data_IF_878138712851
#
_entry.id   IF_878138712851
#
_cell.length_a   1.000
_cell.length_b   1.000
_cell.length_c   1.000
_cell.angle_alpha   90.00
_cell.angle_beta   90.00
_cell.angle_gamma   90.00
#
_symmetry.space_group_name_H-M   'P 1'
#
loop_
_entity.id
_entity.type
_entity.pdbx_description
1 polymer ?
#
# COMPACT_ATOMS: atom_id res chain seq x y z
N UNK A 1 -31.75 33.83 -9.00
CA UNK A 1 -30.72 33.55 -8.08
C UNK A 1 -29.80 31.97 -8.09
N UNK A 2 -28.13 32.13 -9.00
CA UNK A 2 -28.05 30.90 -9.32
C UNK A 2 -28.08 29.68 -7.63
N UNK A 3 -28.69 28.79 -8.29
CA UNK A 3 -28.37 27.76 -6.97
C UNK A 3 -27.29 26.73 -7.61
N UNK A 4 -26.17 27.08 -7.14
CA UNK A 4 -24.76 26.55 -6.99
C UNK A 4 -24.81 25.40 -6.31
N UNK A 5 -25.46 24.51 -6.56
CA UNK A 5 -25.40 22.87 -6.05
C UNK A 5 -24.23 22.61 -5.95
N UNK A 6 -23.46 23.24 -4.36
CA UNK A 6 -22.38 22.53 -3.86
C UNK A 6 -22.08 21.25 -4.18
N UNK A 7 -21.23 20.71 -5.10
CA UNK A 7 -20.98 19.63 -5.38
C UNK A 7 -20.57 18.75 -4.08
N UNK A 8 -20.32 17.85 -3.16
CA UNK A 8 -20.56 17.93 -2.06
C UNK A 8 -19.11 16.71 -2.56
N UNK A 9 -17.99 17.54 -2.57
CA UNK A 9 -16.76 16.58 -2.47
C UNK A 9 -16.43 15.34 -2.12
N UNK A 10 -16.64 14.02 -3.01
CA UNK A 10 -16.96 12.91 -2.55
C UNK A 10 -15.90 12.38 -1.35
N UNK A 11 -16.36 11.48 -0.13
CA UNK A 11 -15.62 11.20 0.49
C UNK A 11 -14.61 10.56 0.36
N UNK A 12 -13.62 10.88 1.44
CA UNK A 12 -12.33 10.39 0.64
C UNK A 12 -11.82 8.56 0.26
N UNK A 13 -13.10 7.76 1.25
CA UNK A 13 -12.92 6.46 0.61
C UNK A 13 -13.34 6.28 -0.74
N UNK A 14 -14.56 7.16 -1.36
CA UNK A 14 -15.17 7.00 -2.70
C UNK A 14 -14.06 7.36 -3.57
N UNK A 15 -13.46 8.36 -2.96
CA UNK A 15 -12.38 8.74 -4.02
C UNK A 15 -11.07 7.77 -4.10
N UNK A 16 -10.35 7.68 -3.06
CA UNK A 16 -9.30 6.75 -3.32
C UNK A 16 -10.05 5.16 -3.90
N UNK A 17 -11.08 5.18 -3.56
CA UNK A 17 -11.43 3.46 -4.40
C UNK A 17 -11.92 3.96 -6.01
N UNK A 18 -11.92 5.28 -6.61
CA UNK A 18 -12.51 6.21 -7.98
C UNK A 18 -10.74 5.84 -8.38
N UNK A 19 -10.16 6.29 -7.51
CA UNK A 19 -8.27 6.69 -8.52
C UNK A 19 -8.01 5.74 -8.50
N UNK A 20 -8.15 4.84 -7.43
CA UNK A 20 -7.33 2.93 -7.82
C UNK A 20 -8.05 2.30 -9.15
N UNK A 21 -9.36 2.64 -9.33
CA UNK A 21 -9.86 1.98 -10.00
C UNK A 21 -9.30 2.39 -11.56
N UNK A 22 -9.59 3.89 -11.65
CA UNK A 22 -8.73 4.55 -12.79
C UNK A 22 -7.47 4.65 -12.61
N UNK A 23 -6.56 4.07 -12.38
CA UNK A 23 -5.65 3.62 -12.17
C UNK A 23 -5.15 2.28 -12.98
N UNK A 24 -6.34 1.47 -12.65
CA UNK A 24 -6.20 0.25 -13.72
C UNK A 24 -6.96 0.01 -14.96
N UNK A 25 -7.66 1.01 -15.09
CA UNK A 25 -8.31 1.54 -16.20
C UNK A 25 -7.87 2.21 -17.54
N UNK A 26 -6.17 2.76 -17.27
CA UNK A 26 -5.71 3.70 -17.84
C UNK A 26 -4.87 2.24 -19.01
N UNK A 27 -5.33 3.13 -20.41
CA UNK A 27 -4.49 2.34 -21.29
C UNK A 27 -2.70 2.79 -21.37
N UNK A 28 -2.26 1.88 -20.69
CA UNK A 28 -0.63 2.11 -19.78
C UNK A 28 0.12 0.76 -20.69
N UNK A 29 1.33 0.87 -21.77
CA UNK A 29 2.03 0.17 -22.13
C UNK A 29 2.37 -0.71 -20.86
N UNK A 30 2.02 -2.25 -21.28
CA UNK A 30 2.40 -3.71 -20.58
C UNK A 30 4.29 -3.25 -19.81
N UNK A 31 5.08 -2.71 -20.91
CA UNK A 31 5.91 -2.80 -20.11
C UNK A 31 6.07 -1.89 -19.00
N UNK A 32 5.68 -0.51 -19.59
CA UNK A 32 5.75 0.44 -18.36
C UNK A 32 4.68 0.21 -16.98
N UNK A 33 4.14 -0.48 -17.30
CA UNK A 33 2.75 -0.54 -16.04
C UNK A 33 3.78 -1.82 -15.33
N UNK A 34 4.94 -2.89 -15.60
CA UNK A 34 5.33 -4.02 -15.25
C UNK A 34 6.69 -3.36 -14.43
N UNK A 35 7.16 -2.25 -14.86
CA UNK A 35 8.07 -1.45 -14.71
C UNK A 35 7.94 -0.54 -13.61
N UNK A 36 7.09 -0.20 -13.69
CA UNK A 36 6.43 0.84 -12.55
C UNK A 36 5.90 0.07 -11.35
N UNK A 37 5.32 -1.29 -11.50
CA UNK A 37 5.22 -2.05 -10.14
C UNK A 37 6.27 -2.75 -9.95
N UNK A 38 7.39 -3.13 -10.56
CA UNK A 38 8.20 -4.01 -9.72
C UNK A 38 8.87 -3.09 -9.24
N UNK A 39 9.43 -1.59 -9.61
CA UNK A 39 10.35 -0.36 -8.85
C UNK A 39 9.14 0.02 -7.84
N UNK A 40 8.13 0.23 -7.71
CA UNK A 40 7.25 0.65 -6.80
C UNK A 40 7.53 -0.57 -5.76
N UNK A 41 7.39 -1.73 -5.93
CA UNK A 41 7.48 -2.72 -4.98
C UNK A 41 8.88 -2.62 -4.24
N UNK A 42 10.02 -2.57 -4.87
CA UNK A 42 11.19 -2.50 -4.79
C UNK A 42 11.71 -1.00 -3.65
N UNK A 43 10.95 0.27 -4.49
CA UNK A 43 10.83 0.90 -3.40
C UNK A 43 10.39 0.93 -1.88
N UNK A 44 9.43 0.14 -1.97
CA UNK A 44 8.21 -0.57 -0.67
C UNK A 44 9.18 -1.00 0.47
N UNK A 45 9.90 -2.01 -0.18
CA UNK A 45 11.06 -2.61 0.17
C UNK A 45 11.89 -1.76 1.31
N UNK A 46 12.50 -1.17 0.08
CA UNK A 46 13.76 -0.02 0.57
C UNK A 46 13.22 0.42 1.93
N UNK A 47 12.15 1.21 1.89
CA UNK A 47 11.35 1.34 3.14
C UNK A 47 11.13 0.54 4.53
N UNK A 48 10.33 -0.46 3.86
CA UNK A 48 10.06 -1.10 5.05
C UNK A 48 11.18 -2.27 6.02
N UNK A 49 12.01 -2.22 4.55
CA UNK A 49 13.07 -3.63 4.92
C UNK A 49 14.08 -3.05 6.33
N UNK A 50 14.65 -1.96 6.54
CA UNK A 50 15.15 -1.63 7.99
C UNK A 50 14.22 -1.84 9.28
N UNK A 51 13.12 -1.45 9.25
CA UNK A 51 12.55 -1.61 10.02
C UNK A 51 11.98 -2.92 10.51
N UNK A 52 11.82 -3.91 9.23
CA UNK A 52 11.76 -4.99 9.44
C UNK A 52 12.96 -6.20 10.13
N UNK A 53 14.02 -5.75 9.40
CA UNK A 53 15.03 -6.30 10.55
C UNK A 53 15.42 -5.79 11.92
N UNK A 54 15.31 -4.80 12.37
CA UNK A 54 15.07 -4.34 13.76
C UNK A 54 14.36 -5.02 14.51
N UNK A 55 13.17 -4.98 13.57
CA UNK A 55 11.92 -6.17 14.39
C UNK A 55 12.73 -7.57 14.97
N UNK A 56 12.97 -8.27 13.78
CA UNK A 56 13.40 -9.22 13.68
C UNK A 56 14.92 -9.26 14.68
N UNK A 57 15.74 -8.68 14.79
CA UNK A 57 16.96 -8.39 15.30
C UNK A 57 16.25 -8.51 17.09
N UNK A 58 15.25 -7.47 17.24
CA UNK A 58 14.93 -7.30 18.71
C UNK A 58 13.73 -8.86 19.12
N UNK A 59 13.36 -9.08 18.08
CA UNK A 59 12.88 -10.44 18.56
C UNK A 59 13.97 -11.71 18.82
N UNK A 60 14.63 -12.03 18.50
CA UNK A 60 15.55 -12.81 18.16
C UNK A 60 16.47 -12.42 19.79
N UNK A 61 16.57 -10.93 20.52
CA UNK A 61 16.69 -11.14 21.49
C UNK A 61 16.06 -10.78 22.84
N UNK A 62 14.60 -10.49 23.02
CA UNK A 62 13.83 -10.67 23.80
C UNK A 62 12.76 -11.12 23.55
N UNK A 63 12.75 -12.29 22.88
CA UNK A 63 11.32 -13.27 22.43
C UNK A 63 11.19 -13.82 23.24
N UNK A 64 10.04 -13.00 24.77
CA UNK A 64 9.38 -13.12 25.49
C UNK A 64 7.89 -13.37 25.15
N UNK A 65 7.11 -14.59 25.47
CA UNK A 65 5.95 -14.42 25.20
C UNK A 65 4.64 -13.36 24.94
N UNK A 66 5.22 -12.28 25.63
CA UNK A 66 4.45 -11.29 26.25
C UNK A 66 4.34 -10.10 25.09
N UNK A 67 5.71 -10.53 24.25
CA UNK A 67 6.10 -8.73 23.79
C UNK A 67 5.75 -9.48 22.26
N UNK A 68 5.40 -10.63 21.79
CA UNK A 68 5.33 -11.75 21.08
C UNK A 68 3.98 -11.23 20.25
N UNK A 69 3.08 -10.64 20.59
CA UNK A 69 1.86 -9.78 20.24
C UNK A 69 1.96 -8.80 19.80
N UNK A 70 2.86 -8.26 20.62
CA UNK A 70 3.16 -6.41 19.89
C UNK A 70 3.74 -6.96 18.27
N UNK A 71 5.14 -7.53 18.47
CA UNK A 71 5.57 -7.96 17.36
C UNK A 71 4.70 -8.64 16.04
N UNK A 72 3.95 -9.02 16.55
CA UNK A 72 2.68 -9.69 15.26
C UNK A 72 2.05 -8.24 15.13
N UNK A 73 1.79 -7.69 15.93
CA UNK A 73 0.88 -6.59 15.52
C UNK A 73 1.87 -5.18 14.77
N UNK A 74 2.78 -5.25 15.04
CA UNK A 74 4.02 -4.19 14.24
C UNK A 74 3.86 -4.77 13.01
N UNK A 75 4.20 -6.23 13.10
CA UNK A 75 4.29 -6.88 11.43
C UNK A 75 3.62 -6.64 10.81
N UNK A 76 2.17 -6.79 11.12
CA UNK A 76 0.66 -6.75 10.41
C UNK A 76 0.80 -4.99 9.86
N UNK A 77 0.75 -4.16 10.86
CA UNK A 77 0.83 -2.60 10.28
C UNK A 77 2.17 -2.58 8.99
N UNK A 78 3.17 -2.97 9.74
CA UNK A 78 4.14 -2.85 8.25
C UNK A 78 3.70 -3.64 7.21
N UNK A 79 2.78 -4.61 6.69
CA UNK A 79 2.32 -5.07 5.88
C UNK A 79 1.36 -4.15 5.31
N UNK A 80 0.34 -3.60 5.88
CA UNK A 80 -0.47 -2.70 5.52
C UNK A 80 0.48 -1.92 4.97
N UNK A 81 1.76 -1.18 5.80
CA UNK A 81 2.08 -0.02 5.29
C UNK A 81 2.57 -0.46 3.80
N UNK A 82 3.62 -1.25 3.56
CA UNK A 82 3.86 -1.68 2.21
C UNK A 82 2.58 -2.28 1.14
N UNK A 83 2.25 -2.33 1.77
CA UNK A 83 0.32 -1.96 0.71
C UNK A 83 0.41 -1.23 0.10
N UNK A 84 0.31 -0.09 0.82
CA UNK A 84 0.13 1.60 0.65
C UNK A 84 1.13 1.90 -0.13
N UNK A 85 2.54 1.56 0.03
CA UNK A 85 3.62 2.25 0.22
C UNK A 85 3.70 1.72 -1.51
N UNK A 86 3.47 0.49 -1.47
CA UNK A 86 4.23 0.15 -3.00
C UNK A 86 3.25 0.68 -4.16
N UNK A 87 1.37 0.34 -4.03
CA UNK A 87 1.00 1.46 -4.83
C UNK A 87 1.20 2.74 -5.01
N UNK A 88 1.49 3.45 -3.84
CA UNK A 88 1.77 4.85 -4.20
C UNK A 88 3.07 4.98 -4.69
N UNK A 89 4.07 4.17 -5.00
CA UNK A 89 5.13 4.08 -5.83
C UNK A 89 5.22 4.11 -7.18
N UNK A 90 4.00 2.97 -7.70
CA UNK A 90 4.22 2.14 -9.06
C UNK A 90 2.99 3.44 -9.79
N UNK A 91 1.91 4.40 -8.96
CA UNK A 91 1.55 5.34 -9.51
C UNK A 91 2.26 6.52 -10.38
N UNK A 92 3.34 7.03 -8.97
CA UNK A 92 4.07 8.01 -9.07
C UNK A 92 5.26 7.81 -10.16
N UNK A 93 5.74 6.22 -10.41
CA UNK A 93 6.62 5.90 -11.19
C UNK A 93 6.02 6.06 -12.98
N UNK A 94 4.72 5.33 -12.66
CA UNK A 94 3.87 5.51 -13.99
C UNK A 94 3.37 6.90 -14.50
N UNK A 95 3.26 7.47 -13.54
CA UNK A 95 3.19 9.17 -13.85
C UNK A 95 4.65 9.71 -14.59
N UNK A 96 5.72 9.34 -13.61
CA UNK A 96 7.08 9.72 -14.14
C UNK A 96 7.47 9.37 -15.71
N UNK A 97 7.09 8.18 -16.21
CA UNK A 97 7.18 7.50 -17.60
C UNK A 97 6.55 8.00 -18.52
N UNK A 98 5.25 8.54 -18.23
CA UNK A 98 3.91 9.06 -19.14
C UNK A 98 3.96 10.39 -19.04
N UNK A 99 4.68 11.74 -18.69
CA UNK A 99 4.34 12.78 -18.64
C UNK A 99 3.33 13.59 -18.76
N UNK A 100 3.27 12.78 -20.54
CA UNK A 100 2.31 13.18 -21.35
C UNK A 100 0.56 13.29 -21.21
N UNK A 101 0.26 11.87 -20.75
CA UNK A 101 -0.58 11.24 -20.27
C UNK A 101 -1.88 11.69 -19.09
N UNK A 102 -2.45 12.85 -19.43
CA UNK A 102 -3.16 13.86 -18.65
C UNK A 102 -4.30 12.90 -17.79
N UNK A 103 -4.93 11.99 -18.03
CA UNK A 103 -6.08 11.10 -17.33
C UNK A 103 -4.71 10.40 -15.91
N UNK A 104 -3.33 10.03 -16.67
CA UNK A 104 -2.67 9.52 -15.15
C UNK A 104 -2.26 10.65 -14.57
N UNK A 105 -1.78 11.71 -14.65
CA UNK A 105 -1.27 12.88 -14.09
C UNK A 105 -2.59 13.23 -12.96
N UNK A 106 -3.60 13.14 -13.49
CA UNK A 106 -4.71 13.61 -12.38
C UNK A 106 -5.19 12.37 -11.68
N UNK A 107 -4.95 11.53 -11.36
CA UNK A 107 -4.53 10.57 -10.60
C UNK A 107 -3.79 10.41 -9.15
N UNK A 108 -4.48 10.96 -7.95
CA UNK A 108 -3.69 11.47 -6.58
C UNK A 108 -3.44 10.29 -6.38
N UNK A 109 -2.05 10.25 -6.12
CA UNK A 109 -1.35 8.73 -5.73
C UNK A 109 -1.61 8.96 -3.93
N UNK A 110 -1.35 9.48 -3.28
CA UNK A 110 -2.00 10.02 -1.85
C UNK A 110 -3.50 9.60 -1.63
N UNK A 111 -4.29 9.67 -2.13
CA UNK A 111 -5.79 8.48 -2.42
C UNK A 111 -5.35 6.99 -2.76
N UNK A 112 -4.65 6.77 -3.39
CA UNK A 112 -4.61 5.49 -4.16
C UNK A 112 -3.84 4.89 -2.78
N UNK A 113 -2.66 5.23 -2.05
CA UNK A 113 -1.79 5.13 -0.68
C UNK A 113 -3.03 4.73 0.93
N UNK A 114 -3.42 5.89 0.78
CA UNK A 114 -4.38 5.54 1.84
C UNK A 114 -5.45 4.88 1.31
N UNK A 115 -6.51 4.34 0.46
CA UNK A 115 -6.80 3.85 0.38
C UNK A 115 -6.75 2.23 0.39
N UNK A 116 -5.36 2.13 -0.37
CA UNK A 116 -4.29 0.51 -0.30
C UNK A 116 -3.67 0.00 0.73
N UNK A 117 -3.47 1.25 1.77
CA UNK A 117 -3.09 1.16 3.65
C UNK A 117 -4.29 0.46 4.10
N UNK A 118 -5.51 0.82 3.66
CA UNK A 118 -6.66 0.58 4.73
C UNK A 118 -7.54 -0.62 4.07
N UNK A 119 -6.90 -1.22 2.81
CA UNK A 119 -7.92 -2.30 2.11
C UNK A 119 -8.42 -3.11 3.36
N UNK A 120 -9.65 -3.55 3.32
CA UNK A 120 -10.18 -4.74 4.29
C UNK A 120 -9.50 -5.87 3.33
N UNK A 121 -9.70 -6.34 3.02
CA UNK A 121 -9.42 -7.74 2.19
C UNK A 121 -8.09 -7.77 1.95
N UNK A 122 -7.05 -6.71 1.62
CA UNK A 122 -5.69 -7.14 2.02
C UNK A 122 -5.10 -7.45 3.85
N UNK A 123 -6.03 -6.17 4.41
CA UNK A 123 -5.73 -6.46 5.69
C UNK A 123 -6.16 -7.90 6.15
N UNK A 124 -7.05 -8.40 6.15
CA UNK A 124 -7.39 -9.38 6.74
C UNK A 124 -6.18 -10.92 6.00
N UNK A 125 -6.24 -10.38 4.78
CA UNK A 125 -5.63 -11.49 4.35
C UNK A 125 -3.96 -11.49 4.83
N UNK A 126 -3.29 -10.50 4.93
CA UNK A 126 -2.44 -10.11 5.54
C UNK A 126 -2.19 -10.76 7.21
N UNK A 127 -3.61 -10.69 7.99
CA UNK A 127 -3.50 -11.33 9.13
C UNK A 127 -3.64 -12.94 9.32
N UNK A 128 -4.17 -13.16 8.34
CA UNK A 128 -4.18 -14.59 7.71
C UNK A 128 -2.44 -15.62 7.79
N UNK A 129 -2.28 -14.57 6.82
CA UNK A 129 -0.48 -14.78 6.66
C UNK A 129 0.62 -14.69 7.89
N UNK A 130 -0.27 -13.65 8.26
CA UNK A 130 0.94 -13.56 9.74
C UNK A 130 0.91 -14.70 10.37
N UNK A 131 -0.96 -15.26 11.00
CA UNK A 131 -0.62 -15.75 11.99
C UNK A 131 -0.32 -17.79 11.27
N UNK A 132 -0.99 -17.52 10.04
CA UNK A 132 0.04 -19.03 9.71
C UNK A 132 1.37 -19.60 9.72
N UNK A 133 1.97 -18.32 9.42
CA UNK A 133 3.79 -18.21 9.32
C UNK A 133 4.13 -18.33 10.75
N UNK A 134 3.70 -17.14 11.52
CA UNK A 134 3.81 -17.56 13.17
C UNK A 134 3.57 -18.39 13.55
N UNK A 135 2.41 -19.97 13.65
CA UNK A 135 2.64 -20.81 14.11
C UNK A 135 3.19 -21.64 13.59
N UNK A 136 3.68 -21.27 12.00
CA UNK A 136 4.55 -22.51 11.45
C UNK A 136 6.08 -22.04 12.39
N UNK A 137 6.53 -21.23 12.57
CA UNK A 137 8.18 -20.70 13.01
C UNK A 137 8.18 -20.96 14.20
N UNK A 138 6.64 -20.84 15.26
CA UNK A 138 6.78 -22.08 16.69
C UNK A 138 6.39 -22.95 16.76
N UNK A 139 6.53 -24.03 15.92
CA UNK A 139 6.12 -25.59 16.19
C UNK A 139 7.21 -26.18 15.66
#
# INVERSE_FOLDING_TARGET
MNDQVKEKKPNFWIRGKRETRNFYNIDIPPAVNTKSFIFGLLAAVLVILPAGIMLFQYLMIYGYLGVFRIYMLISWLGLLLFNGLSNYFTVKIAQAYQPDNKRLQDISAKHVFLYNLLSIGFAIFALIVIILVGLFVFI
#
